data_IF_364165776737
#
_entry.id   IF_364165776737
#
_cell.length_a   1.000
_cell.length_b   1.000
_cell.length_c   1.000
_cell.angle_alpha   90.00
_cell.angle_beta   90.00
_cell.angle_gamma   90.00
#
_symmetry.space_group_name_H-M   'P 1'
#
loop_
_entity.id
_entity.type
_entity.pdbx_description
1 polymer ?
#
# COMPACT_ATOMS: atom_id res chain seq x y z
N UNK A 1 -25.30 -2.26 -17.15
CA UNK A 1 -26.01 -2.56 -15.78
C UNK A 1 -25.03 -2.10 -14.50
N UNK A 2 -25.42 -1.61 -13.85
CA UNK A 2 -24.39 -1.16 -13.01
C UNK A 2 -24.49 -2.27 -11.66
N UNK A 3 -23.26 -2.52 -11.52
CA UNK A 3 -23.14 -3.57 -10.29
C UNK A 3 -22.52 -2.85 -9.03
N UNK A 4 -21.81 -1.78 -9.02
CA UNK A 4 -20.91 -1.33 -8.20
C UNK A 4 -21.85 -1.23 -6.82
N UNK A 5 -23.02 -0.04 -7.30
CA UNK A 5 -24.31 0.22 -6.14
C UNK A 5 -24.64 -0.88 -5.43
N UNK A 6 -24.88 -1.96 -6.04
CA UNK A 6 -25.86 -3.53 -5.06
C UNK A 6 -24.41 -3.83 -4.12
N UNK A 7 -23.59 -4.11 -4.78
CA UNK A 7 -22.20 -4.35 -4.24
C UNK A 7 -22.00 -3.45 -2.91
N UNK A 8 -22.09 -2.22 -3.08
CA UNK A 8 -21.86 -1.29 -2.41
C UNK A 8 -22.64 -1.03 -0.80
N UNK A 9 -24.26 -1.53 -1.14
CA UNK A 9 -25.28 -1.52 -0.07
C UNK A 9 -25.06 -2.69 0.44
N UNK A 10 -24.45 -4.28 0.08
CA UNK A 10 -23.91 -5.17 0.49
C UNK A 10 -23.07 -5.40 1.55
N UNK A 11 -21.57 -4.35 1.00
CA UNK A 11 -20.70 -3.53 1.87
C UNK A 11 -20.87 -3.33 3.13
N UNK A 12 -22.27 -2.30 3.33
CA UNK A 12 -22.52 -2.07 4.56
C UNK A 12 -22.98 -3.43 5.29
N UNK A 13 -23.30 -3.99 4.84
CA UNK A 13 -24.32 -5.43 5.41
C UNK A 13 -22.98 -6.52 6.31
N UNK A 14 -21.98 -6.42 5.46
CA UNK A 14 -20.81 -6.57 5.68
C UNK A 14 -19.33 -6.40 6.82
N UNK A 15 -19.47 -4.47 6.90
CA UNK A 15 -18.51 -3.94 7.43
C UNK A 15 -19.31 -4.08 8.86
N UNK A 16 -20.53 -3.56 9.15
CA UNK A 16 -21.69 -3.08 10.16
C UNK A 16 -21.42 -5.13 11.04
N UNK A 17 -21.25 -5.95 10.52
CA UNK A 17 -21.28 -7.38 11.05
C UNK A 17 -20.41 -7.73 11.66
N UNK A 18 -18.90 -7.52 10.98
CA UNK A 18 -17.60 -7.87 10.96
C UNK A 18 -16.95 -7.12 11.92
N UNK A 19 -17.69 -5.18 12.40
CA UNK A 19 -17.02 -4.41 12.84
C UNK A 19 -17.26 -5.02 14.54
N UNK A 20 -16.76 -4.82 15.37
CA UNK A 20 -16.88 -4.83 16.77
C UNK A 20 -17.84 -5.95 17.50
N UNK A 21 -18.08 -7.36 16.51
CA UNK A 21 -18.41 -8.50 16.32
C UNK A 21 -19.75 -8.90 16.24
N UNK A 22 -20.71 -10.13 15.62
CA UNK A 22 -21.41 -10.22 14.92
C UNK A 22 -22.79 -9.37 15.87
N UNK A 23 -23.08 -9.42 16.97
CA UNK A 23 -23.72 -9.08 18.16
C UNK A 23 -24.19 -7.53 17.93
N UNK A 24 -22.71 -6.95 17.34
CA UNK A 24 -23.30 -5.34 17.17
C UNK A 24 -23.06 -5.00 16.30
N UNK A 25 -24.61 -4.09 15.52
CA UNK A 25 -23.92 -3.58 14.18
C UNK A 25 -24.10 -2.01 14.25
N UNK A 26 -23.76 -1.42 15.19
CA UNK A 26 -23.89 0.12 15.25
C UNK A 26 -22.79 0.64 15.58
N UNK A 27 -21.89 0.27 15.54
CA UNK A 27 -19.82 0.16 15.41
C UNK A 27 -19.28 1.38 14.51
N UNK A 28 -20.55 1.55 13.27
CA UNK A 28 -20.06 2.42 12.10
C UNK A 28 -20.56 3.65 12.49
N UNK A 29 -21.05 4.62 13.72
CA UNK A 29 -21.61 5.36 13.62
C UNK A 29 -20.78 7.26 13.74
N UNK A 30 -19.46 6.57 14.28
CA UNK A 30 -18.38 7.70 14.41
C UNK A 30 -18.15 8.74 13.50
N UNK A 31 -17.55 10.06 13.67
CA UNK A 31 -17.68 11.09 12.48
C UNK A 31 -16.06 10.17 11.16
N UNK A 32 -15.35 9.57 11.79
CA UNK A 32 -14.60 9.30 11.33
C UNK A 32 -14.54 7.41 10.90
N UNK A 33 -15.83 6.61 10.86
CA UNK A 33 -15.86 5.75 10.38
C UNK A 33 -16.09 5.22 9.06
N UNK A 34 -15.62 4.35 8.76
CA UNK A 34 -15.23 3.75 7.16
C UNK A 34 -15.91 3.00 6.26
N UNK A 35 -16.92 2.76 7.13
CA UNK A 35 -18.43 2.32 6.71
C UNK A 35 -18.55 2.03 5.11
N UNK A 36 -18.96 3.53 4.50
CA UNK A 36 -18.93 3.91 3.03
C UNK A 36 -17.44 3.62 2.11
N UNK A 37 -16.29 3.99 2.87
CA UNK A 37 -14.86 3.17 1.95
C UNK A 37 -15.10 1.70 2.20
N UNK A 38 -15.46 0.79 3.41
CA UNK A 38 -15.39 -0.79 2.62
C UNK A 38 -16.54 -1.00 1.84
N UNK A 39 -17.58 -0.20 1.73
CA UNK A 39 -18.17 -0.80 0.30
C UNK A 39 -18.12 -0.30 -1.28
N UNK A 40 -17.64 1.11 -1.16
CA UNK A 40 -17.08 1.54 -2.07
C UNK A 40 -15.69 0.53 -2.69
N UNK A 41 -14.89 0.13 -1.94
CA UNK A 41 -13.50 -1.09 -1.80
C UNK A 41 -14.31 -2.39 -2.06
N UNK A 42 -15.01 -2.85 -1.39
CA UNK A 42 -15.66 -3.96 -2.56
C UNK A 42 -16.25 -3.95 -3.39
N UNK A 43 -17.18 -3.07 -4.29
CA UNK A 43 -17.47 -2.46 -5.52
C UNK A 43 -16.35 -2.56 -6.38
N UNK A 44 -15.19 -2.08 -5.94
CA UNK A 44 -13.63 -1.69 -6.61
C UNK A 44 -13.38 -3.45 -7.08
N UNK A 45 -13.00 -3.93 -6.19
CA UNK A 45 -12.70 -5.21 -5.91
C UNK A 45 -13.23 -6.36 -6.56
N UNK A 46 -14.23 -6.25 -6.61
CA UNK A 46 -15.49 -7.48 -7.37
C UNK A 46 -15.65 -6.56 -8.97
N UNK A 47 -14.89 -5.87 -9.26
CA UNK A 47 -15.44 -5.15 -10.77
C UNK A 47 -13.77 -5.14 -11.29
N UNK A 48 -12.67 -5.45 -10.66
CA UNK A 48 -11.59 -5.36 -11.03
C UNK A 48 -11.44 -7.16 -12.38
N UNK A 49 -10.50 -6.13 -13.12
CA UNK A 49 -10.05 -6.97 -14.04
C UNK A 49 -8.41 -7.53 -14.07
N UNK A 50 -8.16 -8.49 -14.64
CA UNK A 50 -6.93 -8.71 -15.27
C UNK A 50 -6.31 -7.82 -15.87
N UNK A 51 -6.30 -7.23 -16.79
CA UNK A 51 -6.68 -6.01 -17.80
C UNK A 51 -6.38 -4.34 -17.06
N UNK A 52 -6.87 -4.56 -15.54
CA UNK A 52 -6.70 -3.19 -14.99
C UNK A 52 -5.69 -3.56 -14.07
N UNK A 53 -4.95 -1.92 -13.51
CA UNK A 53 -3.61 -1.57 -13.45
C UNK A 53 -3.90 -0.40 -11.85
N UNK A 54 -3.16 -0.02 -11.14
CA UNK A 54 -2.98 0.68 -9.88
C UNK A 54 -3.75 2.20 -10.53
N UNK A 55 -3.00 2.76 -12.09
CA UNK A 55 -2.86 3.92 -12.41
C UNK A 55 -4.68 4.00 -12.88
N UNK A 56 -5.07 3.12 -13.48
CA UNK A 56 -6.86 2.57 -13.95
C UNK A 56 -7.85 3.98 -13.17
N UNK A 57 -8.23 4.40 -14.00
CA UNK A 57 -9.74 5.31 -13.51
C UNK A 57 -10.49 4.76 -13.12
N UNK A 58 -11.26 4.67 -11.73
CA UNK A 58 -12.43 3.68 -11.39
C UNK A 58 -13.26 4.67 -10.72
N UNK A 59 -14.12 5.38 -11.05
CA UNK A 59 -15.88 5.64 -10.59
C UNK A 59 -16.67 5.08 -10.26
N UNK A 60 -17.20 5.00 -9.12
CA UNK A 60 -18.46 4.67 -8.42
C UNK A 60 -19.92 5.31 -9.15
N UNK A 61 -20.65 4.22 -9.53
CA UNK A 61 -21.92 4.53 -10.05
C UNK A 61 -21.72 5.56 -11.86
N UNK A 62 -20.83 5.10 -12.37
CA UNK A 62 -20.91 5.52 -13.73
C UNK A 62 -21.94 5.62 -14.31
N UNK A 63 -22.57 4.62 -14.70
CA UNK A 63 -23.80 4.23 -16.16
C UNK A 63 -24.47 4.53 -15.63
N UNK A 64 -25.02 4.69 -14.16
CA UNK A 64 -26.35 5.65 -13.55
C UNK A 64 -26.67 6.73 -13.82
N UNK A 65 -25.50 7.35 -14.22
CA UNK A 65 -25.12 8.80 -14.22
C UNK A 65 -25.02 9.31 -16.18
N UNK A 66 -25.02 8.07 -17.15
CA UNK A 66 -24.64 8.40 -18.21
C UNK A 66 -23.18 8.48 -18.30
N UNK A 67 -21.95 8.15 -17.72
CA UNK A 67 -20.68 8.45 -17.66
C UNK A 67 -20.14 7.54 -18.79
N UNK A 68 -18.82 7.47 -19.30
CA UNK A 68 -18.45 6.45 -19.63
C UNK A 68 -17.65 5.52 -18.82
N UNK A 69 -17.12 4.65 -18.46
CA UNK A 69 -16.63 3.74 -17.66
C UNK A 69 -15.39 4.38 -16.94
N UNK A 70 -14.96 5.29 -17.41
CA UNK A 70 -13.75 6.16 -16.95
C UNK A 70 -13.93 7.46 -16.35
N UNK A 71 -15.23 7.64 -15.89
CA UNK A 71 -16.05 8.62 -15.18
C UNK A 71 -15.88 8.81 -14.11
N UNK A 72 -15.81 9.89 -13.17
CA UNK A 72 -15.39 10.31 -11.86
C UNK A 72 -16.32 9.52 -11.39
N UNK A 73 -17.56 9.52 -11.56
CA UNK A 73 -19.16 9.08 -10.63
C UNK A 73 -19.26 9.87 -9.85
N UNK A 74 -19.60 9.01 -8.79
CA UNK A 74 -20.55 10.36 -7.68
C UNK A 74 -19.14 10.47 -6.52
N UNK A 75 -17.91 10.20 -6.90
CA UNK A 75 -17.29 10.61 -5.63
C UNK A 75 -16.10 12.03 -6.04
N UNK A 76 -15.66 12.12 -4.68
CA UNK A 76 -14.51 13.43 -5.22
C UNK A 76 -13.42 13.50 -6.52
N UNK A 77 -13.23 12.29 -6.61
CA UNK A 77 -12.13 11.97 -7.80
C UNK A 77 -12.26 10.53 -8.01
N UNK A 78 -12.15 9.62 -9.19
CA UNK A 78 -12.22 8.02 -9.13
C UNK A 78 -11.27 7.45 -8.17
N UNK A 79 -10.95 6.53 -8.14
CA UNK A 79 -10.28 5.47 -7.49
C UNK A 79 -8.85 5.01 -8.66
N UNK A 80 -8.03 5.26 -8.17
CA UNK A 80 -6.58 5.18 -8.63
C UNK A 80 -5.52 5.45 -8.12
N UNK A 81 -4.02 4.89 -8.18
CA UNK A 81 -2.67 4.65 -7.60
C UNK A 81 -2.21 5.75 -8.40
N UNK A 82 -2.90 6.84 -9.66
CA UNK A 82 -2.25 7.99 -9.63
C UNK A 82 -3.07 9.18 -9.35
N UNK A 83 -1.66 9.90 -8.44
CA UNK A 83 -1.50 11.23 -8.18
C UNK A 83 -2.15 12.41 -8.79
N UNK A 84 -2.26 12.00 -10.05
CA UNK A 84 -2.70 13.24 -11.26
C UNK A 84 -4.54 12.94 -11.36
N UNK A 85 -4.91 12.24 -10.85
CA UNK A 85 -6.33 11.27 -11.19
C UNK A 85 -6.93 11.79 -9.58
N UNK A 86 -6.17 11.13 -8.64
CA UNK A 86 -6.82 11.25 -7.25
C UNK A 86 -5.32 11.52 -6.31
N UNK A 87 -5.31 12.91 -5.76
CA UNK A 87 -4.58 13.23 -5.02
C UNK A 87 -4.75 12.85 -3.70
N UNK A 88 -5.99 12.45 -3.17
CA UNK A 88 -6.77 12.72 -1.67
C UNK A 88 -6.02 11.65 -1.11
N UNK A 89 -5.72 12.47 0.41
CA UNK A 89 -4.88 11.94 1.45
C UNK A 89 -5.42 12.30 2.92
N UNK A 90 -5.07 11.45 3.88
CA UNK A 90 -5.67 11.60 5.15
C UNK A 90 -5.88 13.15 5.49
N UNK A 91 -4.97 13.90 4.91
CA UNK A 91 -4.64 15.52 5.17
C UNK A 91 -6.08 15.89 4.92
N UNK A 92 -6.58 15.47 4.09
CA UNK A 92 -7.60 16.26 3.49
C UNK A 92 -9.15 15.86 4.06
N UNK A 93 -8.87 15.23 5.18
CA UNK A 93 -10.30 14.03 6.19
C UNK A 93 -11.32 15.48 6.81
N UNK A 94 -10.54 16.68 7.10
CA UNK A 94 -11.33 17.84 7.82
C UNK A 94 -12.20 18.35 6.53
N UNK A 95 -12.22 18.16 5.60
CA UNK A 95 -13.00 19.07 4.43
C UNK A 95 -13.94 17.78 4.08
N UNK A 96 -13.75 16.92 4.55
CA UNK A 96 -14.75 15.49 3.56
C UNK A 96 -16.29 15.41 4.41
N UNK A 97 -17.05 15.53 3.62
CA UNK A 97 -18.43 15.08 4.00
C UNK A 97 -18.75 13.71 4.88
N UNK A 98 -19.57 14.00 6.09
CA UNK A 98 -19.39 12.75 6.98
C UNK A 98 -21.11 12.12 6.02
N UNK A 99 -21.11 10.88 6.01
CA UNK A 99 -19.54 9.61 6.18
C UNK A 99 -19.15 9.78 4.82
N UNK A 100 -20.00 10.20 3.32
CA UNK A 100 -19.15 9.32 1.79
C UNK A 100 -18.19 9.60 1.90
N UNK A 101 -17.03 11.21 1.80
CA UNK A 101 -16.33 12.06 1.65
C UNK A 101 -15.19 11.07 2.73
N UNK A 102 -15.26 10.58 4.04
CA UNK A 102 -14.77 10.14 4.43
C UNK A 102 -14.38 8.63 4.06
N UNK A 103 -15.35 7.98 3.74
CA UNK A 103 -15.18 6.76 3.05
C UNK A 103 -14.38 7.01 2.00
N UNK A 104 -14.72 7.76 1.09
CA UNK A 104 -13.71 8.33 -0.23
C UNK A 104 -12.08 8.05 0.29
N UNK A 105 -11.94 8.95 1.25
CA UNK A 105 -10.42 8.43 1.37
C UNK A 105 -10.02 7.26 2.12
N UNK A 106 -10.78 6.95 2.60
CA UNK A 106 -10.62 5.57 3.49
C UNK A 106 -9.96 4.50 2.36
N UNK A 107 -11.23 3.80 1.03
CA UNK A 107 -11.19 3.54 -0.02
C UNK A 107 -9.55 3.76 -1.18
N UNK A 108 -9.89 5.12 -1.19
CA UNK A 108 -8.20 5.71 -1.54
C UNK A 108 -7.22 4.90 -1.06
N UNK A 109 -7.15 5.31 0.19
CA UNK A 109 -6.08 4.05 0.90
C UNK A 109 -5.87 2.59 0.82
N UNK A 110 -6.94 2.12 0.88
CA UNK A 110 -7.05 0.79 0.85
C UNK A 110 -6.92 0.33 -0.75
N UNK A 111 -7.48 0.77 -1.18
CA UNK A 111 -6.73 0.87 -3.43
C UNK A 111 -5.52 1.03 -3.21
N UNK A 112 -4.79 2.03 -2.94
CA UNK A 112 -3.53 1.65 -2.90
C UNK A 112 -2.65 0.16 -2.68
N UNK A 113 -3.21 -0.18 -1.28
CA UNK A 113 -2.70 -1.20 -0.92
C UNK A 113 -3.26 -2.37 -1.57
N UNK A 114 -4.63 -2.37 -2.01
CA UNK A 114 -4.61 -3.48 -3.06
C UNK A 114 -3.59 -3.54 -4.02
N UNK A 115 -3.31 -2.35 -4.57
CA UNK A 115 -2.20 -2.78 -5.93
C UNK A 115 -1.10 -2.87 -5.42
N UNK A 116 -0.57 -2.43 -4.37
CA UNK A 116 0.84 -2.87 -4.23
C UNK A 116 0.51 -4.51 -3.70
N UNK A 117 -0.38 -5.17 -3.40
CA UNK A 117 -0.67 -6.61 -3.05
C UNK A 117 -0.71 -7.19 -4.47
N UNK A 118 -1.36 -6.84 -5.46
CA UNK A 118 -1.55 -7.14 -6.92
C UNK A 118 -0.13 -7.27 -7.48
N UNK A 119 0.75 -6.69 -7.42
CA UNK A 119 1.91 -5.89 -7.89
C UNK A 119 2.50 -7.33 -7.34
N UNK A 120 2.56 -7.30 -6.28
CA UNK A 120 3.57 -8.36 -5.55
C UNK A 120 3.26 -9.83 -5.83
N UNK A 121 2.13 -10.34 -6.00
CA UNK A 121 1.73 -11.57 -5.72
C UNK A 121 0.71 -11.92 -7.02
N UNK A 122 0.57 -10.78 -8.03
CA UNK A 122 0.35 -10.77 -9.20
C UNK A 122 -1.67 -10.98 -8.90
N UNK A 123 -2.35 -10.76 -10.27
CA UNK A 123 -3.44 -11.11 -10.14
C UNK A 123 -4.55 -12.26 -10.44
N UNK A 124 -5.54 -13.03 -9.98
CA UNK A 124 -6.03 -13.74 -9.83
C UNK A 124 -7.40 -13.73 -10.32
N UNK A 125 -7.60 -13.61 -11.78
CA UNK A 125 -9.22 -14.03 -11.88
C UNK A 125 -10.46 -14.56 -11.06
N UNK A 126 -10.26 -15.89 -10.46
CA UNK A 126 -11.35 -16.44 -9.54
C UNK A 126 -10.57 -15.88 -8.38
N UNK A 127 -12.03 -14.26 -7.78
CA UNK A 127 -12.54 -14.01 -7.00
C UNK A 127 -12.32 -14.72 -5.55
N UNK A 128 -13.02 -16.35 -6.14
CA UNK A 128 -13.63 -17.15 -5.15
C UNK A 128 -12.15 -18.22 -4.40
N UNK A 129 -11.09 -17.76 -5.16
CA UNK A 129 -10.02 -18.62 -4.93
C UNK A 129 -9.23 -18.39 -3.76
N UNK A 130 -8.26 -19.06 -2.57
CA UNK A 130 -7.41 -19.40 -1.87
C UNK A 130 -6.94 -17.83 -1.57
N UNK A 131 -6.69 -17.39 -0.18
CA UNK A 131 -6.29 -16.00 -0.05
C UNK A 131 -4.92 -15.94 -0.98
N UNK A 132 -4.26 -17.13 -0.86
CA UNK A 132 -2.52 -17.59 -1.33
C UNK A 132 -2.46 -17.68 -2.53
N UNK A 133 -3.91 -17.11 -3.31
CA UNK A 133 -3.45 -17.78 -4.65
C UNK A 133 -3.71 -15.97 -5.85
N UNK A 134 -3.95 -14.95 -5.15
CA UNK A 134 -3.28 -13.89 -5.68
C UNK A 134 -3.51 -12.43 -4.74
N UNK A 135 -2.92 -11.53 -5.12
CA UNK A 135 -2.75 -10.38 -4.37
C UNK A 135 -3.66 -9.54 -4.28
N UNK A 136 -4.09 -10.18 -4.77
CA UNK A 136 -6.38 -9.84 -4.89
C UNK A 136 -6.91 -10.81 -4.15
N UNK A 137 -6.40 -11.70 -3.74
CA UNK A 137 -7.09 -12.74 -3.03
C UNK A 137 -6.68 -12.29 -1.62
N UNK A 138 -5.58 -12.19 -1.33
CA UNK A 138 -4.69 -11.69 -0.07
C UNK A 138 -5.81 -10.36 0.58
N UNK A 139 -5.42 -9.28 -0.84
CA UNK A 139 -5.92 -8.18 -0.14
C UNK A 139 -7.56 -8.76 0.22
N UNK A 140 -8.38 -8.99 -0.24
CA UNK A 140 -10.03 -9.54 0.45
C UNK A 140 -9.55 -10.08 1.39
N UNK A 141 -8.92 -10.76 1.80
CA UNK A 141 -8.57 -11.96 3.11
C UNK A 141 -8.18 -10.60 4.44
N UNK A 142 -7.41 -9.77 4.02
CA UNK A 142 -6.79 -9.25 5.13
C UNK A 142 -7.53 -7.81 5.22
N UNK A 143 -8.26 -7.45 4.54
CA UNK A 143 -9.90 -6.48 4.71
C UNK A 143 -10.88 -6.90 5.59
N UNK A 144 -11.17 -7.89 5.33
CA UNK A 144 -12.30 -9.00 6.05
C UNK A 144 -11.87 -9.47 7.06
N UNK A 145 -10.38 -9.58 7.31
CA UNK A 145 -9.93 -10.17 8.79
C UNK A 145 -9.75 -8.82 9.45
N UNK A 146 -9.08 -7.81 8.58
CA UNK A 146 -9.27 -6.23 9.63
C UNK A 146 -10.30 -5.54 10.10
N UNK A 147 -11.74 -6.08 9.16
CA UNK A 147 -12.52 -5.76 9.71
C UNK A 147 -13.32 -6.03 10.97
N UNK A 148 -12.71 -6.93 11.49
CA UNK A 148 -13.13 -8.47 12.76
C UNK A 148 -12.28 -8.09 13.78
N UNK A 149 -11.06 -7.64 13.68
CA UNK A 149 -10.46 -7.08 14.43
C UNK A 149 -10.50 -5.59 14.86
N UNK A 150 -10.46 -4.81 14.21
CA UNK A 150 -10.65 -3.70 14.36
C UNK A 150 -11.71 -3.22 15.99
N UNK A 151 -11.66 -2.11 16.67
CA UNK A 151 -12.10 -1.73 17.67
C UNK A 151 -14.02 -1.36 16.85
N UNK A 152 -14.72 -1.31 18.24
CA UNK A 152 -16.07 -0.65 17.78
C UNK A 152 -15.77 1.13 17.64
N UNK A 153 -16.28 1.70 16.98
CA UNK A 153 -16.42 2.76 16.42
C UNK A 153 -14.73 3.52 16.58
N UNK A 154 -13.64 2.85 15.60
CA UNK A 154 -12.54 2.75 14.77
C UNK A 154 -12.33 4.15 14.16
N UNK A 155 -11.12 4.79 14.43
CA UNK A 155 -10.71 5.82 13.13
C UNK A 155 -9.75 5.08 12.15
N UNK A 156 -8.96 6.34 11.84
CA UNK A 156 -8.57 5.35 10.52
C UNK A 156 -7.27 5.02 10.60
N UNK A 157 -6.41 5.19 12.05
CA UNK A 157 -5.49 4.28 12.49
C UNK A 157 -5.68 2.90 13.01
N UNK A 158 -6.91 2.81 13.75
CA UNK A 158 -7.37 1.55 14.05
C UNK A 158 -7.45 0.95 12.78
N UNK A 159 -8.40 1.47 11.52
CA UNK A 159 -8.21 0.33 10.72
C UNK A 159 -7.29 -0.12 9.80
N UNK A 160 -6.17 0.64 9.70
CA UNK A 160 -4.62 0.43 9.51
C UNK A 160 -4.01 -0.57 9.99
N UNK A 161 -4.07 -0.36 11.35
CA UNK A 161 -3.59 -1.08 12.32
C UNK A 161 -4.28 -2.82 12.30
N UNK A 162 -5.53 -2.77 12.76
CA UNK A 162 -6.24 -3.96 12.74
C UNK A 162 -5.81 -4.83 11.03
N UNK A 163 -5.78 -4.51 9.50
CA UNK A 163 -5.40 -4.96 8.51
C UNK A 163 -3.90 -5.34 8.45
N UNK A 164 -2.92 -4.42 9.40
CA UNK A 164 -1.22 -4.97 9.85
C UNK A 164 -1.33 -5.96 10.64
N UNK A 165 -2.04 -6.24 11.57
CA UNK A 165 -2.38 -7.14 12.46
C UNK A 165 -3.40 -8.78 11.40
N UNK A 166 -3.70 -8.70 10.89
CA UNK A 166 -4.72 -9.56 9.89
C UNK A 166 -3.44 -10.16 9.09
N UNK A 167 -2.38 -9.30 8.49
CA UNK A 167 -1.49 -9.83 8.27
C UNK A 167 -0.82 -10.40 8.83
N UNK A 168 0.18 -9.79 10.06
CA UNK A 168 0.44 -10.42 11.08
C UNK A 168 -0.30 -12.36 11.55
N UNK A 169 -1.17 -12.30 11.40
CA UNK A 169 -2.12 -13.40 11.93
C UNK A 169 -2.10 -14.30 10.78
N UNK A 170 -2.31 -13.53 9.53
CA UNK A 170 -2.26 -14.96 8.35
C UNK A 170 -1.66 -15.14 8.05
N UNK A 171 0.04 -14.39 7.72
CA UNK A 171 0.54 -14.68 6.77
C UNK A 171 2.49 -14.62 7.90
N UNK A 172 2.54 -14.44 9.25
CA UNK A 172 3.11 -13.65 10.08
C UNK A 172 4.11 -12.33 9.55
N UNK A 173 3.40 -11.62 9.09
CA UNK A 173 3.96 -10.31 8.47
C UNK A 173 4.80 -10.31 7.37
N UNK A 174 4.45 -11.16 6.38
CA UNK A 174 5.41 -10.91 5.13
C UNK A 174 4.73 -9.96 4.13
N UNK A 175 4.17 -8.92 4.43
CA UNK A 175 3.51 -7.97 3.70
C UNK A 175 3.10 -7.01 4.35
N UNK A 176 3.77 -6.72 5.32
CA UNK A 176 3.90 -5.29 6.19
C UNK A 176 4.34 -3.74 5.79
N UNK A 177 5.48 -4.21 4.92
CA UNK A 177 5.67 -2.84 4.28
C UNK A 177 5.23 -3.15 2.84
N UNK A 178 4.63 -3.50 2.65
CA UNK A 178 3.77 -3.20 1.16
C UNK A 178 2.40 -2.69 2.06
N UNK A 179 1.48 -3.19 2.47
CA UNK A 179 0.65 -2.21 3.78
C UNK A 179 1.08 -1.09 4.09
N UNK A 180 2.28 -0.60 4.79
CA UNK A 180 2.64 0.60 5.36
C UNK A 180 2.80 1.74 3.76
N UNK A 181 3.35 0.91 3.07
CA UNK A 181 3.39 2.34 1.96
C UNK A 181 2.28 2.88 1.13
N UNK A 182 1.68 1.95 1.46
CA UNK A 182 0.10 2.10 0.83
C UNK A 182 -0.54 3.48 1.87
N UNK A 183 -0.74 3.61 3.14
CA UNK A 183 -1.37 3.90 3.79
C UNK A 183 -0.36 5.12 4.02
N UNK A 184 0.98 4.77 4.17
CA UNK A 184 1.94 6.08 4.79
C UNK A 184 2.31 6.79 2.62
N UNK A 185 1.87 6.59 2.10
CA UNK A 185 1.92 7.24 0.62
C UNK A 185 0.53 8.49 0.74
N UNK A 186 -0.68 7.85 1.38
CA UNK A 186 -1.46 8.64 1.57
C UNK A 186 -1.83 9.66 2.85
N UNK A 187 -0.81 9.44 4.04
CA UNK A 187 -0.59 10.29 4.81
C UNK A 187 -0.73 9.62 5.98
N UNK A 188 -0.87 8.26 5.92
CA UNK A 188 -1.82 7.58 7.43
C UNK A 188 -0.65 6.44 7.54
N UNK A 189 0.80 7.02 7.94
CA UNK A 189 1.98 6.31 8.09
C UNK A 189 2.63 6.48 9.33
N UNK A 190 3.18 5.62 9.65
CA UNK A 190 4.06 5.06 10.68
C UNK A 190 3.72 6.10 12.02
N UNK A 191 4.13 7.37 11.98
CA UNK A 191 3.59 8.37 13.03
C UNK A 191 2.60 9.01 13.18
N UNK A 192 1.49 8.73 12.16
CA UNK A 192 0.26 9.33 11.75
C UNK A 192 -1.04 8.92 12.92
N UNK A 193 -1.61 10.10 13.58
CA UNK A 193 -2.47 10.51 14.90
C UNK A 193 -3.65 10.19 14.08
N UNK A 194 -4.97 9.92 14.76
CA UNK A 194 -6.21 10.01 14.24
C UNK A 194 -6.94 10.64 15.25
N UNK A 195 -5.83 11.03 16.44
CA UNK A 195 -7.20 11.77 17.44
C UNK A 195 -8.21 11.03 17.91
N UNK A 196 -9.27 11.49 18.40
CA UNK A 196 -10.47 11.37 17.91
C UNK A 196 -11.24 10.37 17.42
N UNK A 197 -11.92 9.20 17.20
CA UNK A 197 -12.66 8.86 15.85
C UNK A 197 -13.66 9.44 15.89
N UNK A 198 -14.92 10.08 17.22
CA UNK A 198 -16.04 10.98 16.54
C UNK A 198 -15.30 12.42 16.01
N UNK A 199 -14.16 12.34 15.19
CA UNK A 199 -13.56 13.82 15.13
C UNK A 199 -13.07 13.48 13.59
N UNK A 200 -13.12 14.41 12.79
CA UNK A 200 -12.47 14.28 11.37
C UNK A 200 -11.36 15.87 11.40
N UNK A 201 -11.08 16.45 12.39
CA UNK A 201 -10.36 17.82 12.58
C UNK A 201 -9.39 17.57 13.24
N UNK A 202 -8.49 16.33 14.14
CA UNK A 202 -8.20 16.39 14.89
C UNK A 202 -6.99 15.73 14.94
N UNK A 203 -6.90 15.07 13.57
CA UNK A 203 -5.96 13.97 13.28
C UNK A 203 -4.94 14.56 12.66
N UNK A 204 -3.27 13.87 12.90
CA UNK A 204 -2.22 14.80 12.14
C UNK A 204 -1.41 13.61 11.42
N UNK A 205 -1.43 14.40 9.93
CA UNK A 205 -1.40 12.65 9.03
C UNK A 205 0.47 12.52 9.00
N UNK A 206 0.76 11.58 8.73
CA UNK A 206 2.66 11.33 8.66
C UNK A 206 2.39 10.29 6.69
N UNK A 207 3.92 10.52 6.47
CA UNK A 207 3.89 9.75 5.78
C UNK A 207 5.10 9.34 5.58
N UNK A 208 5.85 8.84 6.72
CA UNK A 208 6.75 7.62 7.42
C UNK A 208 6.24 6.18 7.30
N UNK A 209 7.41 5.60 7.02
CA UNK A 209 6.75 3.99 7.00
C UNK A 209 8.11 3.82 8.46
N UNK A 210 7.79 2.60 8.62
CA UNK A 210 8.41 1.61 9.96
C UNK A 210 9.86 1.84 9.45
N UNK A 211 10.61 1.72 10.21
CA UNK A 211 12.15 1.92 9.98
C UNK A 211 12.69 0.50 9.61
N UNK A 212 12.26 -0.64 9.85
CA UNK A 212 12.17 -1.99 9.02
C UNK A 212 11.31 -2.05 7.66
N UNK A 213 11.13 -1.00 7.11
CA UNK A 213 10.54 -0.66 5.96
C UNK A 213 11.02 0.14 4.97
N UNK A 214 12.60 0.96 5.79
CA UNK A 214 12.89 1.86 4.95
C UNK A 214 13.95 2.00 5.29
N UNK A 215 14.43 1.11 4.21
CA UNK A 215 15.81 0.35 4.28
C UNK A 215 16.53 0.47 2.77
N UNK A 216 17.81 0.60 2.88
CA UNK A 216 19.21 0.37 1.53
C UNK A 216 20.20 -0.32 1.99
N UNK A 217 20.25 -1.63 1.79
CA UNK A 217 21.08 -2.19 2.46
C UNK A 217 21.95 -4.01 1.37
N UNK A 218 23.09 -3.55 1.64
CA UNK A 218 23.88 -5.20 0.90
C UNK A 218 24.06 -6.20 1.62
N UNK A 219 23.78 -6.88 1.14
CA UNK A 219 24.21 -8.58 1.10
C UNK A 219 25.20 -9.09 0.41
N UNK A 220 26.33 -9.40 1.25
CA UNK A 220 26.97 -9.64 2.30
C UNK A 220 27.34 -7.65 2.81
N UNK A 221 27.25 -7.52 3.49
CA UNK A 221 27.97 -6.39 3.82
C UNK A 221 29.09 -5.93 3.94
N UNK A 222 30.29 -7.35 3.73
CA UNK A 222 31.76 -7.55 3.45
C UNK A 222 32.11 -8.37 2.97
N UNK A 223 32.69 -8.51 1.77
CA UNK A 223 33.35 -9.44 1.13
C UNK A 223 34.97 -9.48 0.54
N UNK A 224 35.27 -10.61 1.02
CA UNK A 224 36.70 -11.39 1.06
C UNK A 224 36.55 -11.45 -0.30
N UNK A 225 37.84 -10.84 -1.47
CA UNK A 225 37.74 -11.46 -2.79
C UNK A 225 39.39 -11.04 -3.40
N UNK A 226 39.85 -12.30 -3.64
CA UNK A 226 41.24 -12.49 -4.15
C UNK A 226 41.50 -11.41 -5.37
N UNK A 227 42.31 -11.07 -5.16
CA UNK A 227 42.98 -9.73 -5.88
C UNK A 227 42.37 -9.94 -7.45
N UNK A 228 42.03 -8.69 -8.12
CA UNK A 228 41.63 -8.49 -9.54
C UNK A 228 40.31 -8.94 -9.60
N UNK A 229 39.56 -9.62 -8.72
CA UNK A 229 38.26 -10.25 -9.04
C UNK A 229 37.04 -9.14 -8.29
N UNK A 230 35.77 -9.15 -9.30
CA UNK A 230 34.99 -7.92 -8.74
C UNK A 230 34.72 -8.62 -7.00
N UNK A 231 34.01 -7.64 -6.52
CA UNK A 231 33.20 -7.46 -5.39
C UNK A 231 31.72 -7.51 -6.27
N UNK A 232 30.70 -8.36 -5.54
CA UNK A 232 29.80 -7.75 -6.39
C UNK A 232 28.92 -8.25 -4.90
N UNK A 233 27.86 -6.69 -4.43
CA UNK A 233 26.76 -6.67 -3.71
C UNK A 233 25.48 -6.73 -4.22
N UNK A 234 24.42 -7.52 -3.34
CA UNK A 234 23.35 -7.24 -3.94
C UNK A 234 22.21 -6.34 -2.58
N UNK A 235 22.27 -5.06 -3.28
CA UNK A 235 21.13 -4.00 -2.48
C UNK A 235 19.85 -4.58 -2.65
N UNK A 236 19.41 -4.27 -1.49
CA UNK A 236 17.52 -4.53 -1.51
C UNK A 236 17.13 -2.90 -1.55
N UNK A 237 16.39 -2.03 -2.00
CA UNK A 237 15.50 -0.91 -1.77
C UNK A 237 14.28 -1.45 -1.22
N UNK A 238 14.27 -0.77 -0.48
CA UNK A 238 13.05 -1.09 0.74
C UNK A 238 11.66 -0.12 -0.28
N UNK A 239 10.61 -0.20 1.00
CA UNK A 239 9.16 0.51 0.34
C UNK A 239 9.45 1.92 0.64
N UNK A 240 9.62 2.35 1.02
CA UNK A 240 9.79 3.85 1.53
C UNK A 240 10.06 5.21 0.23
N UNK A 241 10.72 4.40 -1.03
CA UNK A 241 10.84 4.78 -1.83
C UNK A 241 9.44 5.24 -2.88
N UNK A 242 8.98 6.28 -3.20
CA UNK A 242 7.65 6.25 -3.77
C UNK A 242 8.64 6.06 -5.34
N UNK A 243 9.35 6.88 -5.92
CA UNK A 243 9.73 6.86 -7.57
C UNK A 243 10.70 5.41 -7.61
N UNK A 244 11.52 5.49 -8.77
CA UNK A 244 12.74 4.70 -9.65
C UNK A 244 13.68 5.07 -8.16
N UNK A 245 14.23 4.23 -7.96
CA UNK A 245 15.46 4.71 -6.86
C UNK A 245 16.96 4.81 -7.49
N UNK A 246 17.35 5.85 -8.52
CA UNK A 246 18.64 5.96 -8.98
C UNK A 246 19.85 5.88 -7.57
N UNK A 247 20.71 4.93 -7.63
CA UNK A 247 22.10 4.70 -7.12
C UNK A 247 23.25 5.16 -7.62
N UNK A 248 24.57 5.68 -6.41
CA UNK A 248 25.55 5.97 -6.83
C UNK A 248 26.66 5.59 -5.75
N UNK A 249 28.03 5.19 -5.96
CA UNK A 249 28.62 5.11 -4.87
C UNK A 249 30.18 6.18 -4.71
N UNK A 250 30.67 6.46 -4.11
CA UNK A 250 31.89 7.55 -4.02
C UNK A 250 32.42 6.60 -2.66
N UNK A 251 33.46 7.13 -2.83
CA UNK A 251 34.80 6.96 -1.99
C UNK A 251 35.75 5.61 -1.89
N UNK A 252 35.49 4.80 -3.05
CA UNK A 252 35.91 3.43 -3.82
C UNK A 252 37.31 3.57 -4.35
N UNK A 253 38.17 2.86 -3.24
CA UNK A 253 39.62 3.48 -3.81
C UNK A 253 39.86 3.29 -5.13
N UNK A 254 40.82 4.57 -5.66
CA UNK A 254 41.22 4.35 -7.21
C UNK A 254 42.27 3.26 -7.41
N UNK A 255 42.51 2.77 -8.28
CA UNK A 255 41.43 2.83 -9.86
C UNK A 255 39.96 2.01 -10.19
N UNK A 256 39.47 1.53 -8.90
CA UNK A 256 38.57 0.69 -8.85
C UNK A 256 37.47 1.28 -9.33
N UNK A 257 36.51 0.73 -10.06
CA UNK A 257 34.91 1.44 -10.83
C UNK A 257 33.60 0.40 -9.89
N UNK A 258 32.82 1.28 -9.89
CA UNK A 258 31.69 0.70 -9.25
C UNK A 258 30.05 1.34 -10.12
N UNK A 259 29.45 0.01 -10.49
CA UNK A 259 28.46 0.23 -11.05
C UNK A 259 26.96 -0.68 -10.65
N UNK A 260 25.83 -0.20 -10.72
CA UNK A 260 25.13 -0.33 -10.53
C UNK A 260 24.18 -1.31 -11.33
N UNK A 261 23.51 -1.85 -11.73
CA UNK A 261 22.38 -2.93 -11.90
C UNK A 261 21.22 -3.44 -11.50
N UNK A 262 20.00 -3.36 -12.02
CA UNK A 262 19.80 -2.23 -12.60
C UNK A 262 19.39 -1.20 -11.60
N UNK A 263 19.72 0.42 -12.54
CA UNK A 263 20.16 1.67 -12.17
C UNK A 263 19.25 2.41 -13.10
N UNK A 264 17.96 2.71 -12.87
CA UNK A 264 17.54 3.33 -11.36
C UNK A 264 16.76 1.69 -11.09
N UNK A 265 16.67 1.50 -9.98
CA UNK A 265 15.69 0.39 -9.32
C UNK A 265 14.06 0.98 -8.90
N UNK A 266 13.41 0.59 -10.84
CA UNK A 266 11.99 1.14 -10.81
C UNK A 266 10.87 0.55 -10.26
N UNK A 267 10.91 -0.85 -9.97
CA UNK A 267 10.39 -1.43 -9.38
C UNK A 267 10.47 -1.59 -7.77
N UNK A 268 9.19 -1.22 -7.17
CA UNK A 268 9.68 -0.83 -5.37
C UNK A 268 8.81 -1.92 -4.33
N UNK A 269 9.26 -2.76 -3.78
CA UNK A 269 10.54 -2.97 -3.21
C UNK A 269 11.84 -3.99 -4.75
N UNK A 270 12.68 -3.57 -4.73
CA UNK A 270 13.47 -4.10 -5.83
C UNK A 270 15.20 -4.13 -5.02
N UNK A 271 15.52 -4.61 -6.08
CA UNK A 271 17.11 -5.25 -5.98
C UNK A 271 17.86 -4.82 -7.33
N UNK A 272 19.01 -4.40 -6.94
CA UNK A 272 19.88 -3.93 -7.57
C UNK A 272 21.46 -4.59 -7.52
N UNK A 273 22.47 -4.53 -8.27
CA UNK A 273 23.55 -5.39 -7.59
C UNK A 273 24.81 -4.24 -7.81
N UNK A 274 25.13 -3.94 -6.83
CA UNK A 274 26.62 -3.02 -7.08
C UNK A 274 27.61 -3.83 -7.12
N UNK A 275 28.38 -3.66 -8.39
CA UNK A 275 29.66 -4.38 -8.74
C UNK A 275 30.96 -3.60 -8.92
N UNK A 276 31.76 -3.67 -7.76
CA UNK A 276 33.68 -2.79 -7.57
C UNK A 276 34.31 -4.05 -8.56
N UNK A 277 34.39 -3.45 -9.55
CA UNK A 277 35.27 -3.79 -10.36
C UNK A 277 36.86 -3.28 -10.11
N UNK A 278 38.13 -3.46 -11.22
CA UNK A 278 39.44 -2.57 -10.93
C UNK A 278 40.09 -3.37 -9.84
N UNK A 279 40.09 -4.54 -9.29
CA UNK A 279 40.43 -4.47 -7.68
C UNK A 279 41.73 -4.86 -8.00
N UNK A 280 42.85 -5.61 -8.30
CA UNK A 280 43.97 -5.50 -8.67
C UNK A 280 44.84 -4.48 -8.07
N UNK A 281 44.80 -3.76 -8.08
CA UNK A 281 45.60 -2.20 -7.37
C UNK A 281 44.78 -1.77 -6.41
N UNK A 282 44.02 -2.47 -6.10
CA UNK A 282 43.55 -1.94 -4.78
C UNK A 282 44.27 -2.57 -3.67
N UNK A 283 45.41 -2.24 -3.15
CA UNK A 283 46.11 -2.60 -1.48
C UNK A 283 45.00 -3.43 -0.87
N UNK A 284 45.24 -4.42 -0.27
CA UNK A 284 44.59 -4.96 0.83
C UNK A 284 44.00 -4.14 1.57
N UNK A 285 42.45 -3.58 1.75
CA UNK A 285 42.03 -2.51 2.82
C UNK A 285 40.54 -3.42 2.61
N UNK A 286 40.15 -3.37 3.47
CA UNK A 286 39.01 -3.96 3.82
C UNK A 286 37.89 -2.92 3.24
N UNK A 287 36.54 -3.03 2.25
CA UNK A 287 35.84 -2.21 1.97
C UNK A 287 34.97 -2.24 2.71
N UNK A 288 34.43 -0.76 3.55
CA UNK A 288 33.30 -0.97 4.39
C UNK A 288 32.36 -0.28 3.55
N UNK A 289 31.09 -0.73 3.92
CA UNK A 289 30.09 -0.42 3.46
C UNK A 289 28.79 -0.17 4.92
#
# INVERSE_FOLDING_TARGET
MENSIIVHEYGHGISNRLTGGPANVSCLGNNEQMGEGWSDWLALVLTAKSTDTGPTSRGIGTYVLGQPVTGQGIRPAPYSTDFALNNYTYANLPAMAVPHGVGFIWATMTWDMYWNLVDRHGFNSDFYGNWNTGGNNLAIRLILDGMKLQPCSPGFVDGRNAILQADVNLTGGANQCAIWSAFAGRGLGFSASQGSSSSTNDGTPAFDVPPSCDFLEATPTTQDICAGQNAVYNFSVGMAFTAGVAMSATGNPAPTTATFSPNPVNVIPGNTTLTIGNTASAAFTTVHF
#
